data_IF_547382401788
#
_entry.id   IF_547382401788
#
_cell.length_a   1.000
_cell.length_b   1.000
_cell.length_c   1.000
_cell.angle_alpha   90.00
_cell.angle_beta   90.00
_cell.angle_gamma   90.00
#
_symmetry.space_group_name_H-M   'P 1'
#
loop_
_entity.id
_entity.type
_entity.pdbx_description
1 polymer ?
#
# COMPACT_ATOMS: atom_id res chain seq x y z
N UNK A 1 12.11 29.76 -0.83
CA UNK A 1 12.10 28.49 -0.49
C UNK A 1 11.16 27.96 0.88
N UNK A 2 10.07 27.76 1.53
CA UNK A 2 9.46 27.48 2.41
C UNK A 2 10.19 26.01 3.01
N UNK A 3 10.82 26.49 4.32
CA UNK A 3 11.52 25.06 5.29
C UNK A 3 11.14 23.53 4.86
N UNK A 4 12.01 22.47 4.52
CA UNK A 4 11.53 21.22 4.56
C UNK A 4 10.77 20.51 5.68
N UNK A 5 9.73 20.50 6.41
CA UNK A 5 9.23 20.00 7.23
C UNK A 5 8.81 18.62 7.00
N UNK A 6 8.94 17.73 8.53
CA UNK A 6 9.08 16.34 8.38
C UNK A 6 7.50 16.01 7.65
N UNK A 7 6.62 16.54 7.96
CA UNK A 7 5.12 16.30 7.43
C UNK A 7 5.13 16.65 6.06
N UNK A 8 5.60 17.78 5.51
CA UNK A 8 6.04 18.07 3.85
C UNK A 8 6.57 17.02 3.27
N UNK A 9 7.81 16.48 3.78
CA UNK A 9 8.34 15.25 3.30
C UNK A 9 7.83 13.99 3.12
N UNK A 10 6.67 14.11 4.54
CA UNK A 10 6.08 12.43 4.16
C UNK A 10 5.28 12.69 2.76
N UNK A 11 4.58 13.92 2.58
CA UNK A 11 3.48 13.91 2.20
C UNK A 11 3.76 14.18 0.80
N UNK A 12 5.05 14.14 0.46
CA UNK A 12 5.34 14.81 -1.17
C UNK A 12 6.30 13.35 -1.62
N UNK A 13 6.19 12.16 -0.86
CA UNK A 13 6.03 10.76 -1.08
C UNK A 13 5.52 10.35 -1.62
N UNK A 14 5.83 9.53 -2.92
CA UNK A 14 5.09 8.43 -3.30
C UNK A 14 4.60 7.60 -2.49
N UNK A 15 3.70 6.55 -2.86
CA UNK A 15 3.68 5.63 -2.43
C UNK A 15 4.36 4.21 -2.78
N UNK A 16 5.15 4.34 -4.29
CA UNK A 16 6.62 3.44 -4.27
C UNK A 16 7.75 3.72 -3.43
N UNK A 17 8.07 5.33 -3.38
CA UNK A 17 8.91 4.91 -2.01
C UNK A 17 8.84 4.33 -0.59
N UNK A 18 7.39 4.54 -0.19
CA UNK A 18 7.00 3.71 0.91
C UNK A 18 7.26 2.28 1.04
N UNK A 19 6.85 1.71 -0.25
CA UNK A 19 7.15 0.28 -0.58
C UNK A 19 8.49 0.02 -0.40
N UNK A 20 9.12 0.63 -1.25
CA UNK A 20 10.92 0.43 -1.16
C UNK A 20 11.14 0.51 -0.30
N UNK A 21 11.10 1.40 0.74
CA UNK A 21 11.50 1.59 1.75
C UNK A 21 11.77 -0.01 2.84
N UNK A 22 10.25 -0.96 2.90
CA UNK A 22 10.28 -1.60 3.22
C UNK A 22 10.86 -2.88 2.65
N UNK A 23 11.24 -2.39 1.84
CA UNK A 23 12.42 -3.49 0.76
C UNK A 23 13.69 -3.90 1.66
N UNK A 24 14.55 -4.84 0.85
CA UNK A 24 15.68 -5.34 1.67
C UNK A 24 16.75 -4.27 1.58
N UNK A 25 16.79 -3.17 1.54
CA UNK A 25 17.71 -2.56 1.27
C UNK A 25 17.98 -2.52 -0.03
N UNK A 26 19.00 -1.33 -0.19
CA UNK A 26 19.32 -1.17 -1.88
C UNK A 26 21.20 -1.53 -1.57
N UNK A 27 21.91 -0.79 -2.82
CA UNK A 27 23.25 -1.02 -2.89
C UNK A 27 23.80 0.98 -2.41
N UNK A 28 24.42 0.55 -1.24
CA UNK A 28 24.92 2.08 -1.00
C UNK A 28 25.80 2.42 -1.76
N UNK A 29 26.14 3.79 -2.17
CA UNK A 29 27.45 4.28 -3.19
C UNK A 29 28.94 3.89 -1.93
N UNK A 30 29.95 3.36 -2.50
CA UNK A 30 30.73 2.50 -2.12
C UNK A 30 30.54 1.49 -2.14
N UNK A 31 29.67 0.30 -2.61
CA UNK A 31 30.15 -1.06 -2.55
C UNK A 31 29.06 -1.77 -1.50
N UNK A 32 28.42 -1.40 -0.25
CA UNK A 32 27.71 -1.76 0.78
C UNK A 32 26.52 -2.21 -0.04
N UNK A 33 26.16 -2.97 0.95
CA UNK A 33 24.37 -3.09 0.52
C UNK A 33 24.33 -3.28 1.73
N UNK A 34 23.20 -2.54 1.82
CA UNK A 34 22.04 -1.50 2.85
C UNK A 34 21.31 -2.64 3.22
N UNK A 35 20.36 -2.91 4.69
CA UNK A 35 19.94 -4.29 5.41
C UNK A 35 18.88 -3.14 5.79
N UNK A 36 18.06 -2.91 5.57
CA UNK A 36 16.74 -2.24 6.12
C UNK A 36 16.17 -2.97 6.78
N UNK A 37 16.55 -4.36 7.13
CA UNK A 37 15.56 -5.30 8.16
C UNK A 37 16.90 -4.69 9.67
N UNK A 38 17.76 -4.50 9.98
CA UNK A 38 18.30 -3.97 10.65
C UNK A 38 18.36 -2.39 11.04
N UNK A 39 18.43 -1.51 10.12
CA UNK A 39 18.85 -0.55 10.08
C UNK A 39 17.20 0.65 9.72
N UNK A 40 16.05 0.25 9.13
CA UNK A 40 14.44 0.80 9.70
C UNK A 40 13.85 -0.10 10.17
N UNK A 41 13.67 -1.73 9.83
CA UNK A 41 12.56 -2.68 9.84
C UNK A 41 12.34 -2.46 11.85
N UNK A 42 13.27 -3.39 12.29
CA UNK A 42 13.83 -3.79 13.48
C UNK A 42 13.49 -2.44 14.61
N UNK A 43 14.12 -1.23 14.29
CA UNK A 43 14.62 0.13 15.01
C UNK A 43 12.97 0.80 15.29
N UNK A 44 12.02 1.11 13.87
CA UNK A 44 11.41 1.27 13.62
C UNK A 44 10.11 1.59 13.04
N UNK A 45 10.36 0.85 12.09
CA UNK A 45 9.07 0.24 11.03
C UNK A 45 7.97 -1.04 11.84
N UNK A 46 8.47 -1.64 12.20
CA UNK A 46 8.18 -2.76 12.93
C UNK A 46 6.91 -2.18 13.84
N UNK A 47 6.69 -0.91 14.50
CA UNK A 47 6.10 -0.51 14.99
C UNK A 47 4.66 -0.60 14.64
N UNK A 48 5.11 0.24 13.63
CA UNK A 48 3.52 0.43 12.69
C UNK A 48 3.01 -0.59 11.88
N UNK A 49 3.65 -1.84 12.14
CA UNK A 49 2.75 -3.03 11.54
C UNK A 49 3.43 -4.45 13.08
N UNK A 50 2.93 -4.38 13.86
CA UNK A 50 2.55 -4.99 15.19
C UNK A 50 2.41 -6.60 14.62
N UNK A 51 3.60 -7.40 15.08
CA UNK A 51 3.47 -9.29 14.96
C UNK A 51 3.65 -9.19 13.15
N UNK A 52 4.39 -8.33 12.49
CA UNK A 52 4.69 -8.54 10.80
C UNK A 52 6.03 -8.98 10.48
N UNK A 53 6.06 -9.85 9.66
CA UNK A 53 7.18 -9.47 8.92
C UNK A 53 7.59 -8.54 7.73
N UNK A 54 8.38 -8.00 7.78
CA UNK A 54 8.77 -6.96 6.82
C UNK A 54 8.86 -7.36 5.39
N UNK A 55 8.49 -8.87 4.83
CA UNK A 55 8.82 -9.03 3.62
C UNK A 55 7.26 -9.32 3.61
N UNK A 56 6.74 -9.84 3.89
CA UNK A 56 5.12 -10.09 4.23
C UNK A 56 4.60 -8.46 4.01
N UNK A 57 4.90 -7.18 4.60
CA UNK A 57 4.09 -5.97 4.57
C UNK A 57 4.40 -5.37 3.13
N UNK A 58 5.94 -5.76 2.62
CA UNK A 58 6.02 -5.73 1.66
C UNK A 58 5.56 -6.09 0.49
N UNK A 59 5.40 -7.17 0.57
CA UNK A 59 4.87 -7.70 -0.78
C UNK A 59 3.52 -7.54 -0.99
N UNK A 60 2.66 -7.52 0.29
CA UNK A 60 1.20 -7.18 0.39
C UNK A 60 1.00 -5.81 -0.22
N UNK A 61 1.89 -4.42 0.42
CA UNK A 61 1.79 -3.51 -0.15
C UNK A 61 2.12 -3.16 -1.75
N UNK A 62 3.09 -4.09 -1.81
CA UNK A 62 3.61 -3.96 -3.34
C UNK A 62 2.68 -4.67 -4.26
N UNK A 63 1.72 -5.35 -4.00
CA UNK A 63 0.63 -5.87 -5.19
C UNK A 63 -0.53 -4.45 -5.24
N UNK A 64 -0.64 -4.14 -3.86
CA UNK A 64 -1.41 -3.06 -3.82
C UNK A 64 -1.52 -1.44 -4.80
N UNK A 65 0.13 -1.20 -4.87
CA UNK A 65 0.73 -0.70 -5.30
C UNK A 65 0.78 -0.49 -6.61
N UNK A 66 1.10 -2.06 -7.74
CA UNK A 66 0.64 -2.63 -8.80
C UNK A 66 -0.80 -2.12 -9.70
N UNK A 67 -1.73 -2.59 -8.54
CA UNK A 67 -3.35 -2.44 -9.01
C UNK A 67 -3.51 -0.74 -9.24
N UNK A 68 -2.88 0.02 -7.99
CA UNK A 68 -3.11 1.20 -7.83
C UNK A 68 -2.66 2.14 -9.04
N UNK A 69 -1.39 1.52 -9.93
CA UNK A 69 -0.56 2.35 -10.86
C UNK A 69 -1.13 1.57 -11.80
N UNK A 70 -1.94 0.39 -12.12
CA UNK A 70 -2.66 0.49 -13.48
C UNK A 70 -3.65 1.06 -13.41
N UNK A 71 -4.48 1.87 -11.94
CA UNK A 71 -5.68 1.97 -12.17
C UNK A 71 -5.44 3.92 -12.65
N UNK A 72 -4.69 4.00 -11.94
CA UNK A 72 -4.11 5.65 -12.37
C UNK A 72 -3.33 5.70 -14.02
N UNK A 73 -3.10 4.39 -14.50
CA UNK A 73 -2.16 4.50 -15.76
C UNK A 73 -3.41 4.21 -16.77
N UNK A 74 -4.74 3.86 -16.56
CA UNK A 74 -5.98 3.81 -17.10
C UNK A 74 -5.71 2.50 -17.57
N UNK A 75 -4.95 1.41 -17.24
CA UNK A 75 -5.13 0.01 -17.92
C UNK A 75 -6.01 -0.50 -16.98
N UNK A 76 -6.50 -1.60 -18.15
CA UNK A 76 -7.50 -2.86 -18.04
C UNK A 76 -7.28 -3.43 -16.37
N UNK A 77 -8.10 -3.96 -15.64
CA UNK A 77 -7.95 -4.50 -14.51
C UNK A 77 -9.15 -5.92 -14.53
N UNK A 78 -9.71 -5.97 -15.60
CA UNK A 78 -10.72 -6.77 -15.72
C UNK A 78 -10.18 -8.21 -15.61
N UNK A 79 -8.87 -8.36 -15.56
CA UNK A 79 -8.00 -9.55 -15.64
C UNK A 79 -7.81 -10.19 -14.30
N UNK A 80 -7.69 -9.17 -13.09
CA UNK A 80 -7.96 -9.16 -11.85
C UNK A 80 -9.23 -9.76 -10.86
N UNK A 81 -8.76 -10.71 -9.69
CA UNK A 81 -9.99 -11.04 -8.82
C UNK A 81 -10.00 -9.31 -8.03
N UNK A 82 -10.36 -8.47 -8.14
CA UNK A 82 -11.21 -7.45 -7.42
C UNK A 82 -11.51 -7.77 -5.87
N UNK A 83 -12.42 -8.93 -5.49
CA UNK A 83 -12.59 -9.09 -4.43
C UNK A 83 -11.52 -9.73 -3.68
N UNK A 84 -10.49 -10.48 -4.59
CA UNK A 84 -9.59 -10.75 -3.50
C UNK A 84 -8.51 -9.28 -3.66
N UNK A 85 -8.71 -8.25 -4.28
CA UNK A 85 -7.77 -7.11 -4.25
C UNK A 85 -8.21 -5.98 -3.09
N UNK A 86 -9.64 -6.17 -3.02
CA UNK A 86 -10.72 -5.55 -2.27
C UNK A 86 -9.92 -5.67 -0.42
N UNK A 87 -10.33 -7.62 -0.48
CA UNK A 87 -9.56 -8.25 1.10
C UNK A 87 -8.02 -7.90 1.15
N UNK A 88 -7.13 -7.59 0.15
CA UNK A 88 -5.71 -7.57 0.30
C UNK A 88 -5.76 -5.76 1.01
N UNK A 89 -6.10 -5.11 0.34
CA UNK A 89 -6.50 -3.82 1.19
C UNK A 89 -7.10 -3.63 2.52
N UNK A 90 -7.90 -4.07 2.94
CA UNK A 90 -8.53 -4.24 4.01
C UNK A 90 -7.66 -4.81 5.17
N UNK A 91 -7.24 -5.72 4.82
CA UNK A 91 -6.21 -6.89 5.20
C UNK A 91 -5.07 -5.62 5.75
N UNK A 92 -4.13 -4.82 4.67
CA UNK A 92 -3.08 -4.22 4.59
C UNK A 92 -3.49 -3.05 5.70
N UNK A 93 -4.16 -2.14 5.29
CA UNK A 93 -4.59 -1.20 6.02
C UNK A 93 -5.18 -2.01 7.71
N UNK A 94 -5.53 -2.63 8.02
CA UNK A 94 -5.87 -3.73 9.36
C UNK A 94 -4.86 -3.58 10.43
N UNK A 95 -3.17 -3.59 9.62
CA UNK A 95 -2.15 -3.67 9.94
C UNK A 95 -1.70 -2.26 10.74
N UNK A 96 -1.95 -1.51 10.42
CA UNK A 96 -1.85 0.09 10.46
C UNK A 96 -2.72 0.79 11.41
N UNK A 97 -4.09 0.47 11.70
CA UNK A 97 -5.16 1.11 11.97
C UNK A 97 -6.58 0.23 11.86
N UNK A 98 -6.99 -0.13 12.56
CA UNK A 98 -8.33 -0.93 12.95
C UNK A 98 -9.34 -0.03 12.65
N UNK A 99 -9.22 1.49 12.99
CA UNK A 99 -10.53 2.37 12.99
C UNK A 99 -10.69 3.11 11.09
N UNK A 100 -9.38 2.93 10.43
CA UNK A 100 -9.81 3.00 9.14
C UNK A 100 -9.87 1.98 8.45
N UNK A 101 -9.76 0.71 8.67
CA UNK A 101 -10.35 -0.19 8.20
C UNK A 101 -11.97 -0.21 8.17
N UNK A 102 -12.15 -0.16 9.59
CA UNK A 102 -13.96 -0.21 9.68
C UNK A 102 -14.21 1.28 8.90
N UNK A 103 -13.66 2.17 8.79
CA UNK A 103 -14.17 3.06 8.23
C UNK A 103 -13.72 3.26 6.48
N UNK A 104 -13.70 2.80 5.90
CA UNK A 104 -13.21 1.97 4.69
C UNK A 104 -14.57 0.82 4.20
N UNK A 105 -14.83 -0.15 4.88
CA UNK A 105 -15.95 -1.06 5.51
C UNK A 105 -17.13 -0.19 5.30
N UNK A 106 -17.05 0.83 6.17
CA UNK A 106 -18.73 1.64 6.20
C UNK A 106 -18.84 2.39 4.69
N UNK A 107 -17.60 2.76 4.07
CA UNK A 107 -17.87 4.55 2.99
C UNK A 107 -17.80 3.61 1.81
N UNK A 108 -16.84 2.21 1.60
CA UNK A 108 -16.87 1.68 0.46
C UNK A 108 -17.78 1.19 -0.40
N UNK A 109 -18.22 1.37 -1.56
CA UNK A 109 -19.18 0.96 -2.50
C UNK A 109 -18.35 -0.33 -3.10
N UNK A 110 -17.74 -0.54 -2.76
CA UNK A 110 -16.76 -1.87 -3.59
C UNK A 110 -17.66 -3.12 -3.25
N UNK A 111 -17.97 -3.38 -2.36
CA UNK A 111 -18.07 -4.63 -2.04
C UNK A 111 -20.09 -5.08 -3.00
N UNK A 112 -20.58 -4.20 -2.98
CA UNK A 112 -21.96 -3.93 -3.92
C UNK A 112 -21.74 -3.85 -4.77
N UNK A 113 -20.32 -2.71 -6.13
CA UNK A 113 -20.12 -2.74 -6.77
C UNK A 113 -19.93 -3.98 -7.50
N UNK A 114 -19.10 -5.17 -7.15
CA UNK A 114 -18.45 -5.68 -7.47
C UNK A 114 -19.31 -7.35 -7.49
N UNK A 115 -20.87 -7.32 -6.53
CA UNK A 115 -21.84 -8.09 -6.75
C UNK A 115 -22.64 -7.85 -7.62
N UNK A 116 -22.93 -6.48 -8.16
CA UNK A 116 -23.79 -5.82 -9.10
C UNK A 116 -23.70 -7.14 -10.72
N UNK A 117 -25.13 -7.16 -11.61
CA UNK A 117 -24.92 -7.34 -12.99
C UNK A 117 -23.91 -6.51 -13.59
N UNK A 118 -23.07 -6.62 -14.72
CA UNK A 118 -22.28 -5.91 -16.01
C UNK A 118 -23.17 -5.46 -16.55
N UNK A 119 -24.99 -5.68 -16.47
CA UNK A 119 -25.40 -5.50 -17.65
C UNK A 119 -26.36 -4.13 -16.79
N UNK A 120 -25.91 -3.46 -16.16
CA UNK A 120 -26.26 -2.24 -15.32
C UNK A 120 -25.74 -1.07 -16.06
N UNK A 121 -25.94 0.07 -17.25
CA UNK A 121 -25.15 1.16 -17.50
C UNK A 121 -24.57 2.12 -16.27
N UNK A 122 -23.44 2.40 -15.86
CA UNK A 122 -22.71 2.82 -14.68
C UNK A 122 -23.42 4.50 -15.09
N UNK A 123 -23.96 4.86 -14.45
CA UNK A 123 -24.74 6.35 -14.42
C UNK A 123 -23.45 7.02 -13.66
N UNK A 124 -22.81 7.42 -14.62
CA UNK A 124 -22.12 8.78 -14.35
C UNK A 124 -22.95 10.31 -14.22
#
# INVERSE_FOLDING_TARGET
>A
MGALTPGRFVASMSLGFWVRLLGRGSYINGGGKADYEKTLWRPALCKAFPGRQRRAVQQRLDQLRQLRNRIAHHEPIFDRNLTEDYALLLEAVDWISVDVRAWIETHSILPDALQAPLSDPIRF
#
